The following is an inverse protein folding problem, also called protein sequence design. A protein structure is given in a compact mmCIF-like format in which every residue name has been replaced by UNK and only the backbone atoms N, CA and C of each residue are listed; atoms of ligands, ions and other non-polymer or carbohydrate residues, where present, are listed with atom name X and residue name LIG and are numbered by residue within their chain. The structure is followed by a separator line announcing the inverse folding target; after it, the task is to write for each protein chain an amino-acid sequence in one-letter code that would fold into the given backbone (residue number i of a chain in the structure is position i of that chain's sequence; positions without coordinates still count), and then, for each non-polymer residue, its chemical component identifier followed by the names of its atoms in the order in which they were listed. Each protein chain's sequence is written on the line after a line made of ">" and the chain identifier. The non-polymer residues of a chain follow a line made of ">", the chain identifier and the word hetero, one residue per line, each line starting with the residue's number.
data_IF_620231375225
#
_entry.id   IF_620231375225
#
_cell.length_a   1.000
_cell.length_b   1.000
_cell.length_c   1.000
_cell.angle_alpha   90.00
_cell.angle_beta   90.00
_cell.angle_gamma   90.00
#
_symmetry.space_group_name_H-M   'P 1'
#
loop_
_entity.id
_entity.type
_entity.pdbx_description
1 polymer ?
2 polymer ?
3 water ?
#
# COMPACT_ATOMS: atom_id res chain seq x y z
N UNK A 1 -8.83 -7.08 17.42
CA UNK A 1 -9.72 -7.93 16.58
C UNK A 1 -9.32 -7.83 15.13
N UNK A 2 -9.12 -9.01 14.56
CA UNK A 2 -8.94 -9.15 13.15
C UNK A 2 -10.20 -8.64 12.50
N UNK A 3 -11.32 -8.76 13.21
CA UNK A 3 -12.61 -8.33 12.65
C UNK A 3 -12.76 -6.81 12.52
N UNK A 4 -12.29 -6.03 13.51
CA UNK A 4 -12.27 -4.58 13.40
C UNK A 4 -11.45 -4.12 12.19
N UNK A 5 -10.25 -4.68 12.05
CA UNK A 5 -9.37 -4.47 10.91
C UNK A 5 -10.06 -4.81 9.56
N UNK A 6 -10.68 -5.99 9.46
CA UNK A 6 -11.31 -6.47 8.21
C UNK A 6 -12.43 -5.55 7.82
N UNK A 7 -13.27 -5.16 8.78
CA UNK A 7 -14.30 -4.18 8.45
C UNK A 7 -13.71 -2.83 8.03
N UNK A 8 -12.70 -2.32 8.72
CA UNK A 8 -12.09 -1.02 8.32
C UNK A 8 -11.53 -1.10 6.89
N UNK A 9 -10.84 -2.20 6.58
CA UNK A 9 -10.19 -2.39 5.26
C UNK A 9 -11.25 -2.40 4.15
N UNK A 10 -12.40 -3.02 4.43
CA UNK A 10 -13.56 -3.10 3.48
C UNK A 10 -14.23 -1.78 3.27
N UNK A 11 -14.50 -1.04 4.34
CA UNK A 11 -15.15 0.23 4.15
C UNK A 11 -14.35 1.28 3.42
N UNK A 12 -13.03 1.32 3.68
CA UNK A 12 -12.11 2.22 2.97
C UNK A 12 -11.54 1.72 1.67
N UNK A 13 -12.02 0.56 1.23
CA UNK A 13 -11.48 -0.10 0.04
C UNK A 13 -9.95 -0.12 -0.02
N UNK A 14 -9.33 -0.68 1.01
CA UNK A 14 -7.89 -0.60 1.17
C UNK A 14 -7.26 -1.57 0.20
N UNK A 15 -7.93 -2.68 -0.10
CA UNK A 15 -7.37 -3.59 -1.10
C UNK A 15 -7.20 -2.87 -2.45
N UNK A 16 -8.22 -2.11 -2.88
CA UNK A 16 -8.05 -1.33 -4.12
C UNK A 16 -6.96 -0.29 -4.04
N UNK A 17 -6.86 0.35 -2.89
CA UNK A 17 -5.78 1.34 -2.65
C UNK A 17 -4.40 0.66 -2.81
N UNK A 18 -4.19 -0.52 -2.22
CA UNK A 18 -2.87 -1.17 -2.33
C UNK A 18 -2.67 -1.59 -3.78
N UNK A 19 -3.73 -2.12 -4.36
CA UNK A 19 -3.61 -2.55 -5.77
C UNK A 19 -3.15 -1.37 -6.63
N UNK A 20 -3.82 -0.21 -6.55
CA UNK A 20 -3.41 0.98 -7.33
C UNK A 20 -1.97 1.39 -7.04
N UNK A 21 -1.56 1.33 -5.76
CA UNK A 21 -0.18 1.64 -5.37
C UNK A 21 0.82 0.75 -6.09
N UNK A 22 0.52 -0.55 -6.14
CA UNK A 22 1.38 -1.51 -6.82
C UNK A 22 1.48 -1.22 -8.33
N UNK A 23 0.37 -0.92 -8.96
CA UNK A 23 0.38 -0.58 -10.42
C UNK A 23 1.29 0.62 -10.64
N UNK A 24 1.13 1.68 -9.83
CA UNK A 24 1.97 2.88 -9.96
C UNK A 24 3.45 2.57 -9.73
N UNK A 25 3.73 1.80 -8.67
CA UNK A 25 5.12 1.34 -8.45
C UNK A 25 5.67 0.60 -9.66
N UNK A 26 4.90 -0.33 -10.21
CA UNK A 26 5.32 -1.07 -11.42
C UNK A 26 5.47 -0.24 -12.71
N UNK A 27 4.75 0.88 -12.79
CA UNK A 27 4.81 1.75 -13.93
C UNK A 27 6.07 2.61 -13.79
N UNK A 28 6.22 3.18 -12.59
CA UNK A 28 7.28 4.11 -12.35
C UNK A 28 8.62 3.49 -12.01
N UNK A 29 8.61 2.33 -11.36
CA UNK A 29 9.82 1.69 -10.80
C UNK A 29 10.77 2.72 -10.22
N UNK A 30 10.32 3.46 -9.17
CA UNK A 30 11.11 4.57 -8.65
C UNK A 30 12.38 4.08 -7.91
N UNK A 31 13.42 4.89 -7.97
CA UNK A 31 14.67 4.71 -7.21
C UNK A 31 14.40 4.67 -5.70
N UNK A 32 13.43 5.46 -5.25
CA UNK A 32 13.09 5.61 -3.79
C UNK A 32 11.59 5.33 -3.63
N UNK A 33 11.19 4.06 -3.45
CA UNK A 33 9.76 3.85 -3.45
C UNK A 33 9.02 4.47 -2.28
N UNK A 34 9.72 4.76 -1.15
CA UNK A 34 9.03 5.35 0.01
C UNK A 34 8.70 6.77 -0.28
N UNK A 35 9.65 7.51 -0.85
CA UNK A 35 9.40 8.88 -1.30
C UNK A 35 8.31 8.90 -2.38
N UNK A 36 8.33 7.93 -3.28
CA UNK A 36 7.31 7.92 -4.36
C UNK A 36 5.85 7.68 -3.78
N UNK A 37 5.73 6.74 -2.85
CA UNK A 37 4.48 6.41 -2.15
C UNK A 37 3.95 7.59 -1.34
N UNK A 38 4.85 8.28 -0.64
CA UNK A 38 4.49 9.52 0.06
C UNK A 38 3.89 10.51 -0.90
N UNK A 39 4.56 10.74 -2.03
CA UNK A 39 4.05 11.69 -3.03
C UNK A 39 2.77 11.21 -3.69
N UNK A 40 2.63 9.90 -3.92
CA UNK A 40 1.42 9.39 -4.52
C UNK A 40 0.18 9.63 -3.57
N UNK A 41 0.32 9.30 -2.30
CA UNK A 41 -0.78 9.42 -1.34
C UNK A 41 -1.14 10.91 -1.13
N UNK A 42 -0.12 11.78 -1.19
CA UNK A 42 -0.34 13.22 -1.12
C UNK A 42 -1.15 13.70 -2.32
N UNK A 43 -0.79 13.20 -3.50
CA UNK A 43 -1.50 13.50 -4.76
C UNK A 43 -2.98 13.07 -4.69
N UNK A 44 -3.23 11.88 -4.16
CA UNK A 44 -4.57 11.31 -4.01
C UNK A 44 -5.38 12.11 -3.00
N UNK A 45 -4.74 12.52 -1.94
CA UNK A 45 -5.41 13.39 -0.96
C UNK A 45 -5.91 14.75 -1.53
N UNK A 46 -5.02 15.43 -2.23
CA UNK A 46 -5.32 16.64 -3.01
C UNK A 46 -6.49 16.42 -4.00
N UNK A 47 -6.40 15.36 -4.83
CA UNK A 47 -7.45 15.07 -5.83
C UNK A 47 -8.78 14.91 -5.09
N UNK A 48 -8.79 14.09 -4.05
CA UNK A 48 -9.99 13.80 -3.26
C UNK A 48 -10.65 15.06 -2.69
N UNK A 49 -9.84 16.03 -2.29
CA UNK A 49 -10.32 17.30 -1.73
C UNK A 49 -10.81 18.27 -2.82
N UNK A 50 -10.33 18.05 -4.05
CA UNK A 50 -10.57 18.95 -5.19
C UNK A 50 -12.08 19.05 -5.51
N UNK B 1 6.35 -4.04 -18.48
CA UNK B 1 6.73 -5.51 -18.55
C UNK B 1 6.51 -6.26 -17.25
N UNK B 2 5.81 -7.41 -17.30
CA UNK B 2 5.52 -8.13 -16.07
C UNK B 2 6.77 -8.57 -15.35
N UNK B 3 7.75 -9.13 -16.07
CA UNK B 3 8.93 -9.62 -15.35
C UNK B 3 9.69 -8.45 -14.71
N UNK B 4 9.74 -7.30 -15.38
CA UNK B 4 10.34 -6.05 -14.84
C UNK B 4 9.67 -5.69 -13.48
N UNK B 5 8.35 -5.88 -13.42
CA UNK B 5 7.53 -5.57 -12.23
C UNK B 5 7.81 -6.47 -11.02
N UNK B 6 7.77 -7.78 -11.22
CA UNK B 6 8.10 -8.75 -10.17
C UNK B 6 9.49 -8.60 -9.62
N UNK B 7 10.43 -8.35 -10.50
CA UNK B 7 11.79 -8.12 -10.09
C UNK B 7 11.91 -6.86 -9.30
N UNK B 8 11.28 -5.80 -9.76
CA UNK B 8 11.26 -4.58 -8.92
C UNK B 8 10.71 -4.86 -7.50
N UNK B 9 9.58 -5.57 -7.41
CA UNK B 9 8.90 -5.80 -6.14
C UNK B 9 9.78 -6.60 -5.21
N UNK B 10 10.36 -7.67 -5.76
CA UNK B 10 11.36 -8.49 -5.04
C UNK B 10 12.55 -7.71 -4.51
N UNK B 11 13.21 -6.93 -5.39
CA UNK B 11 14.43 -6.21 -5.07
C UNK B 11 14.18 -5.14 -4.01
N UNK B 12 13.02 -4.46 -4.08
CA UNK B 12 12.78 -3.39 -3.14
C UNK B 12 11.95 -3.76 -1.92
N UNK B 13 11.75 -5.06 -1.73
CA UNK B 13 11.01 -5.64 -0.65
C UNK B 13 9.67 -4.92 -0.49
N UNK B 14 8.97 -4.77 -1.61
CA UNK B 14 7.69 -3.99 -1.65
C UNK B 14 6.60 -4.68 -0.87
N UNK B 15 6.54 -6.01 -0.95
CA UNK B 15 5.51 -6.73 -0.21
C UNK B 15 5.65 -6.51 1.32
N UNK B 16 6.86 -6.62 1.83
CA UNK B 16 7.13 -6.35 3.23
C UNK B 16 6.81 -4.89 3.61
N UNK B 17 7.28 -3.95 2.79
CA UNK B 17 7.00 -2.48 2.98
C UNK B 17 5.50 -2.20 3.17
N UNK B 18 4.68 -2.74 2.25
CA UNK B 18 3.22 -2.48 2.23
C UNK B 18 2.50 -3.27 3.32
N UNK B 19 2.89 -4.53 3.54
CA UNK B 19 2.31 -5.27 4.67
C UNK B 19 2.51 -4.51 6.02
N UNK B 20 3.71 -4.01 6.28
CA UNK B 20 3.92 -3.24 7.49
C UNK B 20 3.10 -1.96 7.55
N UNK B 21 2.94 -1.25 6.43
CA UNK B 21 2.02 -0.09 6.45
C UNK B 21 0.58 -0.51 6.80
N UNK B 22 0.13 -1.67 6.33
CA UNK B 22 -1.24 -2.12 6.68
C UNK B 22 -1.40 -2.54 8.16
N UNK B 23 -0.37 -3.23 8.66
CA UNK B 23 -0.29 -3.48 10.12
C UNK B 23 -0.46 -2.17 10.96
N UNK B 24 0.29 -1.12 10.60
CA UNK B 24 0.12 0.20 11.26
C UNK B 24 -1.27 0.80 11.01
N UNK B 25 -1.80 0.61 9.81
CA UNK B 25 -3.15 1.07 9.51
C UNK B 25 -4.25 0.42 10.30
N UNK B 26 -4.23 -0.89 10.47
CA UNK B 26 -5.18 -1.57 11.34
C UNK B 26 -5.03 -1.29 12.87
N UNK B 27 -3.85 -0.86 13.30
CA UNK B 27 -3.62 -0.41 14.67
C UNK B 27 -4.33 0.94 14.91
N UNK B 28 -4.19 1.87 13.98
CA UNK B 28 -4.71 3.20 14.17
C UNK B 28 -6.17 3.41 13.69
N UNK B 29 -6.56 2.67 12.63
CA UNK B 29 -7.85 2.82 11.95
C UNK B 29 -8.20 4.32 11.87
N UNK B 30 -7.39 5.10 11.12
CA UNK B 30 -7.48 6.50 11.03
C UNK B 30 -8.70 6.98 10.28
N UNK B 31 -9.16 8.17 10.62
CA UNK B 31 -10.29 8.76 9.87
C UNK B 31 -9.92 8.99 8.38
N UNK B 32 -8.64 9.27 8.12
CA UNK B 32 -8.15 9.63 6.75
C UNK B 32 -7.00 8.72 6.36
N UNK B 33 -7.30 7.53 5.79
CA UNK B 33 -6.18 6.61 5.62
C UNK B 33 -5.08 7.09 4.71
N UNK B 34 -5.39 7.91 3.70
CA UNK B 34 -4.31 8.32 2.78
C UNK B 34 -3.34 9.28 3.46
N UNK B 35 -3.85 10.24 4.26
CA UNK B 35 -3.02 11.09 5.17
C UNK B 35 -2.18 10.26 6.14
N UNK B 36 -2.78 9.24 6.69
CA UNK B 36 -2.03 8.39 7.63
C UNK B 36 -0.84 7.69 6.87
N UNK B 37 -1.15 7.10 5.72
CA UNK B 37 -0.13 6.39 4.94
C UNK B 37 0.92 7.35 4.44
N UNK B 38 0.51 8.52 3.99
CA UNK B 38 1.50 9.53 3.57
C UNK B 38 2.52 9.82 4.70
N UNK B 39 2.01 10.01 5.91
CA UNK B 39 2.87 10.32 7.08
C UNK B 39 3.75 9.14 7.53
N UNK B 40 3.19 7.94 7.40
CA UNK B 40 3.92 6.71 7.65
C UNK B 40 5.12 6.55 6.72
N UNK B 41 4.91 6.70 5.42
CA UNK B 41 6.07 6.64 4.47
C UNK B 41 7.02 7.81 4.60
N UNK B 42 6.50 8.97 4.96
CA UNK B 42 7.35 10.09 5.38
C UNK B 42 8.25 9.73 6.60
N UNK B 43 7.66 9.26 7.70
CA UNK B 43 8.43 8.71 8.84
C UNK B 43 9.47 7.67 8.41
N UNK B 44 9.02 6.59 7.75
CA UNK B 44 9.93 5.55 7.27
C UNK B 44 11.10 6.11 6.47
N UNK B 45 10.77 7.09 5.64
CA UNK B 45 11.64 7.76 4.67
C UNK B 45 12.50 8.83 5.33
N UNK B 46 12.42 8.93 6.67
CA UNK B 46 13.31 9.72 7.56
C UNK B 46 14.10 8.81 8.54
N UNK B 47 13.43 7.80 9.11
CA UNK B 47 14.16 6.69 9.69
C UNK B 47 14.74 5.88 8.51
N UNK C 1 -2.88 -5.69 -18.85
CA UNK C 1 -3.84 -6.39 -17.95
C UNK C 1 -3.07 -7.33 -17.03
N UNK C 2 -1.96 -7.86 -17.55
CA UNK C 2 -1.06 -8.70 -16.76
C UNK C 2 -0.60 -7.97 -15.49
N UNK C 3 -0.23 -6.70 -15.62
CA UNK C 3 0.26 -5.93 -14.46
C UNK C 3 -0.88 -5.68 -13.46
N UNK C 4 -2.06 -5.32 -13.96
CA UNK C 4 -3.28 -5.20 -13.12
C UNK C 4 -3.65 -6.50 -12.36
N UNK C 5 -3.65 -7.66 -13.05
CA UNK C 5 -3.90 -8.91 -12.32
C UNK C 5 -2.86 -9.22 -11.29
N UNK C 6 -1.58 -8.96 -11.59
CA UNK C 6 -0.52 -9.18 -10.61
C UNK C 6 -0.71 -8.27 -9.37
N UNK C 7 -1.02 -7.01 -9.60
CA UNK C 7 -1.24 -6.04 -8.48
C UNK C 7 -2.44 -6.46 -7.64
N UNK C 8 -3.48 -6.95 -8.27
CA UNK C 8 -4.70 -7.39 -7.58
C UNK C 8 -4.41 -8.60 -6.66
N UNK C 9 -3.74 -9.61 -7.19
CA UNK C 9 -3.31 -10.77 -6.38
C UNK C 9 -2.32 -10.42 -5.29
N UNK C 10 -1.33 -9.60 -5.58
CA UNK C 10 -0.38 -9.16 -4.53
C UNK C 10 -1.08 -8.38 -3.42
N UNK C 11 -2.01 -7.49 -3.81
CA UNK C 11 -2.77 -6.70 -2.84
C UNK C 11 -3.53 -7.62 -1.87
N UNK C 12 -4.21 -8.62 -2.43
CA UNK C 12 -4.93 -9.63 -1.63
C UNK C 12 -4.01 -10.40 -0.70
N UNK C 13 -2.86 -10.79 -1.21
CA UNK C 13 -1.86 -11.51 -0.40
C UNK C 13 -1.28 -10.68 0.74
N UNK C 14 -0.90 -9.44 0.44
CA UNK C 14 -0.36 -8.55 1.47
C UNK C 14 -1.41 -8.34 2.58
N UNK C 15 -2.66 -8.07 2.18
CA UNK C 15 -3.76 -7.89 3.16
C UNK C 15 -3.99 -9.12 4.10
N UNK C 16 -4.08 -10.32 3.53
CA UNK C 16 -4.08 -11.57 4.31
C UNK C 16 -2.92 -11.67 5.25
N UNK C 17 -1.71 -11.54 4.72
CA UNK C 17 -0.52 -11.41 5.53
C UNK C 17 -0.70 -10.49 6.73
N UNK C 18 -1.08 -9.24 6.46
CA UNK C 18 -1.17 -8.22 7.50
C UNK C 18 -2.23 -8.56 8.53
N UNK C 19 -3.36 -9.06 8.06
CA UNK C 19 -4.48 -9.33 8.93
C UNK C 19 -4.24 -10.51 9.85
N UNK C 20 -3.43 -11.48 9.39
CA UNK C 20 -2.97 -12.61 10.20
C UNK C 20 -1.57 -12.35 10.80
N UNK C 21 -1.36 -11.11 11.26
CA UNK C 21 -0.13 -10.61 11.89
C UNK C 21 -0.53 -9.57 12.96
N UNK C 22 -1.72 -8.99 12.78
CA UNK C 22 -2.47 -8.18 13.78
C UNK C 22 -3.54 -9.07 14.46
N UNK C 23 -3.15 -10.29 14.81
CA UNK C 23 -4.05 -11.28 15.38
C UNK C 23 -3.40 -12.64 15.23
#
# INVERSE_FOLDING_TARGET
>A
SLRECELYVQKHNIQALLKDSIVQLCTARPERPMAFLREYFEKLEKEEAK
>B
SLRECELYVQKHNIQALLKDSIVQLCTARPERPMAFLREYFEKLEKEEAK
>C
TVILEYAHRLSQDILCDALQQWAC
#
